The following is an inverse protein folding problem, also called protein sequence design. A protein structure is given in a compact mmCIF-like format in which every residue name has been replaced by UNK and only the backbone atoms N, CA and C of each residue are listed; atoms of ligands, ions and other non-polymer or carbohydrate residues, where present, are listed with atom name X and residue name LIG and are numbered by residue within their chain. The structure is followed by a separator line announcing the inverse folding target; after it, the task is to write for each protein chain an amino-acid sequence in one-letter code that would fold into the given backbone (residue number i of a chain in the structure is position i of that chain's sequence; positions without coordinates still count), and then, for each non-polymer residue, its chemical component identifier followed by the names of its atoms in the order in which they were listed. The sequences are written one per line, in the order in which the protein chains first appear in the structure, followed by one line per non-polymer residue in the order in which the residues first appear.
data_IF_619431555381
#
_entry.id   IF_619431555381
#
_cell.length_a   1.000
_cell.length_b   1.000
_cell.length_c   1.000
_cell.angle_alpha   90.00
_cell.angle_beta   90.00
_cell.angle_gamma   90.00
#
_symmetry.space_group_name_H-M   'P 1'
#
loop_
_entity.id
_entity.type
_entity.pdbx_description
1 polymer ?
#
# COMPACT_ATOMS: atom_id res chain seq x y z
N UNK A 1 35.11 -57.91 -4.69
CA UNK A 1 34.76 -56.65 -5.64
C UNK A 1 33.73 -56.16 -4.66
N UNK A 2 33.73 -55.02 -4.52
CA UNK A 2 32.86 -54.51 -3.62
C UNK A 2 31.66 -53.34 -4.46
N UNK A 3 30.72 -53.09 -4.65
CA UNK A 3 30.17 -52.83 -5.92
C UNK A 3 29.60 -51.26 -4.72
N UNK A 4 30.50 -50.05 -5.40
CA UNK A 4 30.24 -48.74 -5.20
C UNK A 4 28.53 -48.52 -6.12
N UNK A 5 27.58 -48.47 -5.24
CA UNK A 5 26.37 -48.20 -5.81
C UNK A 5 26.45 -46.83 -5.65
N UNK A 6 26.50 -45.39 -6.52
CA UNK A 6 25.98 -44.25 -6.75
C UNK A 6 24.79 -43.87 -6.10
N UNK A 7 25.02 -42.68 -4.95
CA UNK A 7 24.14 -42.12 -3.92
C UNK A 7 23.14 -41.27 -5.19
N UNK A 8 21.90 -41.54 -5.40
CA UNK A 8 20.83 -40.62 -6.26
C UNK A 8 20.79 -39.18 -5.75
N UNK A 9 21.42 -38.31 -6.41
CA UNK A 9 21.01 -36.86 -6.41
C UNK A 9 19.73 -36.81 -5.71
N UNK A 10 20.13 -35.37 -4.68
CA UNK A 10 18.57 -34.97 -3.49
C UNK A 10 17.61 -34.34 -4.38
N UNK A 11 16.31 -35.15 -4.49
CA UNK A 11 15.10 -34.12 -5.25
C UNK A 11 15.07 -33.07 -4.58
N UNK A 12 15.22 -31.77 -5.25
CA UNK A 12 15.22 -30.68 -4.87
C UNK A 12 13.34 -30.65 -4.74
N UNK A 13 12.33 -30.06 -3.62
CA UNK A 13 11.39 -29.97 -3.26
C UNK A 13 10.41 -29.16 -4.73
N UNK A 14 9.59 -29.81 -5.33
CA UNK A 14 8.97 -29.02 -6.54
C UNK A 14 8.53 -27.40 -5.91
N UNK A 15 8.95 -26.57 -6.51
CA UNK A 15 8.97 -25.06 -6.45
C UNK A 15 6.89 -25.29 -6.37
N UNK A 16 6.96 -24.31 -5.56
CA UNK A 16 5.28 -24.06 -5.39
C UNK A 16 4.84 -23.19 -6.22
N UNK A 17 3.83 -24.37 -7.05
CA UNK A 17 3.52 -23.51 -8.12
C UNK A 17 2.91 -22.60 -7.66
N UNK A 18 2.58 -21.33 -7.45
CA UNK A 18 2.14 -19.94 -7.61
C UNK A 18 0.85 -19.75 -8.35
N UNK A 19 -0.19 -20.87 -7.94
CA UNK A 19 -1.66 -20.76 -8.55
C UNK A 19 -1.81 -19.10 -8.10
N UNK A 20 -2.48 -18.38 -8.73
CA UNK A 20 -2.84 -16.98 -8.42
C UNK A 20 -4.13 -16.55 -7.60
N UNK A 21 -3.72 -16.49 -6.46
CA UNK A 21 -5.07 -16.84 -5.50
C UNK A 21 -5.72 -15.60 -4.98
N UNK A 22 -7.38 -15.76 -5.71
CA UNK A 22 -8.23 -14.69 -5.61
C UNK A 22 -8.57 -14.04 -4.08
N UNK A 23 -8.73 -12.70 -3.97
CA UNK A 23 -9.20 -12.48 -2.69
C UNK A 23 -10.25 -11.63 -2.62
N UNK A 24 -11.53 -11.36 -2.32
CA UNK A 24 -12.17 -10.16 -1.95
C UNK A 24 -12.14 -9.91 -0.98
N UNK A 25 -12.31 -8.59 -0.66
CA UNK A 25 -12.08 -8.15 0.61
C UNK A 25 -12.27 -6.35 0.73
N UNK A 26 -13.23 -6.09 1.80
CA UNK A 26 -13.55 -4.74 2.10
C UNK A 26 -11.92 -3.88 2.52
N UNK A 27 -12.10 -2.58 1.81
CA UNK A 27 -10.72 -1.99 2.19
C UNK A 27 -11.11 -1.60 3.37
N UNK A 28 -10.53 -2.02 4.51
CA UNK A 28 -10.84 -1.25 5.32
C UNK A 28 -9.53 -0.06 5.86
N UNK A 29 -8.33 -0.26 5.49
CA UNK A 29 -7.33 1.29 5.77
C UNK A 29 -6.17 0.50 4.29
N UNK A 30 -5.50 1.71 4.60
CA UNK A 30 -4.53 2.33 3.77
C UNK A 30 -3.38 2.58 4.64
N UNK A 31 -2.09 1.52 4.64
CA UNK A 31 -0.64 1.83 5.26
C UNK A 31 -0.33 2.71 4.56
N UNK A 32 0.10 2.77 3.25
CA UNK A 32 1.17 3.89 2.77
C UNK A 32 0.29 3.69 1.01
N UNK A 33 1.05 4.09 0.36
CA UNK A 33 0.67 4.29 -1.44
C UNK A 33 0.75 3.19 -1.60
N UNK A 34 1.36 1.79 -1.19
CA UNK A 34 1.60 0.33 -2.34
C UNK A 34 0.83 -0.61 -0.74
N UNK A 35 0.42 -0.17 0.01
CA UNK A 35 0.34 -1.11 0.95
C UNK A 35 -1.58 -0.98 1.63
N UNK A 36 -2.30 -2.21 1.68
CA UNK A 36 -4.07 -2.16 2.02
C UNK A 36 -4.32 -3.18 3.14
N UNK A 37 -5.10 -3.03 3.98
CA UNK A 37 -5.45 -3.86 4.39
C UNK A 37 -6.84 -4.42 3.99
N UNK A 38 -7.20 -5.08 3.77
CA UNK A 38 -8.24 -6.01 3.10
C UNK A 38 -8.59 -6.77 4.24
N UNK A 39 -10.00 -6.18 4.67
CA UNK A 39 -11.10 -6.93 5.86
C UNK A 39 -11.85 -8.40 5.13
N UNK A 40 -11.79 -9.36 5.16
CA UNK A 40 -12.79 -10.58 4.82
C UNK A 40 -14.07 -10.27 5.40
N UNK A 41 -15.18 -11.63 5.32
CA UNK A 41 -16.28 -11.50 5.33
C UNK A 41 -16.16 -12.11 6.99
N UNK A 42 -17.53 -11.18 7.81
CA UNK A 42 -17.72 -11.72 8.99
C UNK A 42 -17.63 -12.68 9.09
N UNK A 43 -17.20 -13.93 9.73
CA UNK A 43 -17.53 -14.97 10.45
C UNK A 43 -17.81 -16.11 10.94
N UNK A 44 -18.79 -15.89 12.01
CA UNK A 44 -18.96 -15.98 13.77
C UNK A 44 -17.31 -15.48 14.56
N UNK A 45 -17.49 -13.94 14.27
CA UNK A 45 -15.89 -13.59 15.41
C UNK A 45 -15.25 -12.11 14.52
N UNK A 46 -14.54 -11.51 15.07
CA UNK A 46 -13.63 -10.33 14.45
C UNK A 46 -13.36 -11.13 12.62
N UNK A 47 -13.74 -10.22 11.98
CA UNK A 47 -13.58 -10.63 10.55
C UNK A 47 -12.12 -10.56 10.09
N UNK A 48 -11.34 -11.35 9.84
CA UNK A 48 -10.26 -11.71 9.33
C UNK A 48 -9.63 -10.67 8.70
N UNK A 49 -8.11 -10.33 8.91
CA UNK A 49 -7.15 -9.24 8.03
C UNK A 49 -6.15 -9.71 7.69
N UNK A 50 -6.06 -9.03 6.11
CA UNK A 50 -5.05 -9.38 5.62
C UNK A 50 -4.54 -8.20 4.73
N UNK A 51 -2.97 -7.82 5.24
CA UNK A 51 -2.74 -6.87 4.66
C UNK A 51 -2.26 -6.93 3.13
N UNK A 52 -2.30 -6.44 2.15
CA UNK A 52 -1.34 -6.85 0.40
C UNK A 52 -1.03 -5.52 0.13
N UNK A 53 0.43 -5.98 -0.72
CA UNK A 53 0.72 -4.82 -1.23
C UNK A 53 0.84 -5.12 -2.60
N UNK A 54 1.03 -4.04 -3.58
CA UNK A 54 1.22 -3.48 -4.78
C UNK A 54 2.13 -4.43 -5.46
N UNK A 55 1.99 -5.13 -6.31
CA UNK A 55 3.52 -5.71 -7.08
C UNK A 55 3.65 -5.07 -7.72
N UNK A 56 5.68 -4.85 -8.56
CA UNK A 56 6.22 -4.17 -9.55
C UNK A 56 5.65 -2.91 -9.62
N UNK A 57 5.43 -2.27 -8.03
CA UNK A 57 5.32 -0.93 -7.95
C UNK A 57 6.16 -0.39 -6.49
N UNK A 58 6.32 0.90 -6.66
CA UNK A 58 6.53 1.64 -4.97
C UNK A 58 6.15 2.46 -4.99
N UNK A 59 5.73 2.64 -3.63
CA UNK A 59 5.37 3.93 -3.28
C UNK A 59 6.28 5.27 -2.27
N UNK A 60 6.24 6.07 -2.58
CA UNK A 60 7.50 7.31 -1.87
C UNK A 60 6.64 6.63 -0.01
N UNK A 61 7.50 6.86 0.92
CA UNK A 61 7.86 6.08 2.42
C UNK A 61 7.13 7.01 3.04
N UNK A 62 5.92 7.18 4.20
CA UNK A 62 5.38 7.82 5.02
C UNK A 62 6.45 8.15 5.76
N UNK A 63 6.65 9.11 6.88
CA UNK A 63 7.50 9.41 8.04
C UNK A 63 6.85 8.45 9.21
N UNK A 64 7.64 7.61 10.13
CA UNK A 64 7.52 6.93 11.04
C UNK A 64 7.38 8.05 12.44
N UNK A 65 6.45 7.91 13.24
CA UNK A 65 6.40 8.16 14.93
C UNK A 65 7.46 7.39 15.51
N UNK A 66 8.39 8.54 15.99
CA UNK A 66 9.25 8.15 16.48
C UNK A 66 9.57 7.27 18.04
N UNK A 67 9.74 5.70 18.01
CA UNK A 67 9.82 4.88 19.34
C UNK A 67 11.18 6.07 19.99
N UNK A 68 11.23 5.17 21.03
CA UNK A 68 12.20 4.89 22.17
C UNK A 68 13.49 4.66 21.45
N UNK A 69 13.29 3.76 20.46
CA UNK A 69 14.79 3.35 20.14
C UNK A 69 15.13 3.95 18.43
N UNK A 70 13.95 4.96 18.31
CA UNK A 70 14.34 5.35 16.77
C UNK A 70 13.70 6.65 16.48
N UNK A 71 14.49 7.70 16.24
CA UNK A 71 14.07 8.84 16.01
C UNK A 71 13.17 9.12 14.62
N UNK A 72 11.93 9.90 14.75
CA UNK A 72 11.28 10.16 13.57
C UNK A 72 11.77 10.71 12.92
N UNK A 73 11.29 9.70 11.15
CA UNK A 73 11.27 9.89 10.33
C UNK A 73 10.62 10.82 9.43
N UNK A 74 10.78 12.01 8.33
CA UNK A 74 9.64 12.63 8.19
C UNK A 74 9.55 11.76 6.45
N UNK A 75 8.33 12.10 6.12
CA UNK A 75 7.88 11.66 4.74
C UNK A 75 8.98 12.08 3.83
N UNK A 76 8.74 10.86 2.93
CA UNK A 76 9.45 11.37 1.42
C UNK A 76 9.11 12.33 0.71
N UNK A 77 9.18 13.24 0.07
CA UNK A 77 8.34 13.78 -1.11
C UNK A 77 7.17 12.93 -1.92
N UNK A 78 6.16 13.92 -1.57
CA UNK A 78 4.39 13.19 -2.23
C UNK A 78 4.03 11.61 -1.59
N UNK A 79 4.37 11.52 -0.21
CA UNK A 79 4.11 10.19 0.41
C UNK A 79 2.70 9.87 1.34
N UNK A 80 2.36 11.51 1.33
CA UNK A 80 1.41 12.14 1.68
C UNK A 80 0.27 11.97 0.99
N UNK A 81 0.38 12.35 -0.58
CA UNK A 81 -0.72 12.41 -1.16
C UNK A 81 -0.91 11.04 -2.53
N UNK A 82 0.82 10.94 -2.26
CA UNK A 82 0.21 9.22 -2.49
C UNK A 82 -0.79 8.25 -1.95
N UNK A 83 -0.44 8.35 -0.53
CA UNK A 83 -1.08 7.79 -0.05
C UNK A 83 -2.71 7.89 0.37
N UNK A 84 -3.09 9.18 0.84
CA UNK A 84 -4.66 9.86 0.36
C UNK A 84 -4.92 9.73 -1.25
N UNK A 85 -4.45 9.40 -2.17
CA UNK A 85 -5.13 8.65 -3.50
C UNK A 85 -5.48 7.49 -3.36
N UNK A 86 -4.63 6.94 -2.76
CA UNK A 86 -5.38 5.26 -2.49
C UNK A 86 -6.00 4.98 -1.32
N UNK A 87 -6.05 6.16 -0.27
CA UNK A 87 -6.82 5.73 0.81
C UNK A 87 -8.59 6.94 0.01
N UNK A 88 -8.36 7.50 -0.67
CA UNK A 88 -9.75 8.72 -1.25
C UNK A 88 -10.38 7.07 -2.38
N UNK A 89 -9.87 6.28 -3.15
CA UNK A 89 -10.15 5.88 -3.88
C UNK A 89 -10.72 4.47 -3.16
N UNK A 90 -10.19 3.54 -2.55
CA UNK A 90 -10.16 2.58 -2.31
C UNK A 90 -10.66 2.05 -0.92
N UNK A 91 -10.85 3.18 0.32
CA UNK A 91 -11.96 2.96 1.57
C UNK A 91 -12.95 3.17 1.27
N UNK A 92 -13.66 2.26 2.05
CA UNK A 92 -15.00 2.01 1.97
C UNK A 92 -15.61 1.05 0.83
N UNK A 93 -14.81 0.44 -0.39
CA UNK A 93 -14.82 -0.18 -0.97
C UNK A 93 -14.60 -1.62 -1.30
N UNK A 94 -15.02 -2.44 -1.84
CA UNK A 94 -14.98 -3.51 -1.73
C UNK A 94 -13.89 -4.13 -2.75
N UNK A 95 -12.74 -4.88 -2.70
CA UNK A 95 -11.60 -4.86 -3.93
C UNK A 95 -11.87 -6.26 -4.12
N UNK A 96 -10.88 -6.86 -5.71
CA UNK A 96 -10.32 -8.00 -5.42
C UNK A 96 -8.96 -7.86 -5.48
N UNK A 97 -8.31 -8.65 -5.06
CA UNK A 97 -6.96 -9.24 -4.51
C UNK A 97 -6.66 -10.10 -5.70
N UNK A 98 -5.73 -9.80 -6.18
CA UNK A 98 -4.89 -10.90 -6.78
C UNK A 98 -3.29 -11.42 -6.93
N UNK A 99 -3.02 -12.32 -5.80
CA UNK A 99 -1.85 -12.65 -5.15
C UNK A 99 -0.79 -12.82 -6.11
N UNK A 100 0.26 -12.61 -6.47
CA UNK A 100 1.13 -12.95 -7.50
C UNK A 100 2.19 -13.95 -6.86
N UNK A 101 2.66 -13.10 -5.10
CA UNK A 101 3.60 -13.77 -4.82
C UNK A 101 3.80 -13.45 -3.61
N UNK A 102 4.54 -14.32 -2.75
CA UNK A 102 5.13 -13.82 -1.36
C UNK A 102 5.91 -13.98 -1.44
N UNK A 103 6.66 -12.19 -0.45
CA UNK A 103 7.37 -11.91 -0.65
C UNK A 103 8.73 -13.11 0.16
N UNK A 104 9.49 -12.65 0.83
CA UNK A 104 10.47 -13.36 2.02
C UNK A 104 9.86 -13.23 3.04
N UNK A 105 9.55 -11.71 3.09
CA UNK A 105 9.06 -11.33 4.56
C UNK A 105 7.58 -11.36 4.89
N UNK A 106 7.14 -12.64 4.37
CA UNK A 106 5.66 -13.48 4.53
C UNK A 106 4.55 -12.05 4.02
N UNK A 107 5.12 -11.27 3.66
CA UNK A 107 3.93 -10.36 2.79
C UNK A 107 3.42 -10.71 1.64
N UNK A 108 2.22 -10.80 1.17
CA UNK A 108 1.44 -10.82 0.24
C UNK A 108 1.59 -9.65 -1.10
N UNK A 109 2.38 -10.05 -2.39
CA UNK A 109 2.37 -8.85 -3.13
C UNK A 109 1.34 -9.32 -4.34
N UNK A 110 0.76 -8.23 -5.19
CA UNK A 110 -0.14 -8.99 -6.05
C UNK A 110 -0.67 -7.59 -6.48
N UNK A 111 -1.69 -8.15 -7.59
CA UNK A 111 -2.80 -6.81 -7.94
C UNK A 111 -3.83 -6.51 -7.43
N UNK A 112 -4.21 -5.19 -6.92
CA UNK A 112 -5.81 -5.01 -6.72
C UNK A 112 -6.66 -4.37 -7.56
N UNK A 113 -7.70 -4.97 -7.73
CA UNK A 113 -9.04 -4.20 -8.85
C UNK A 113 -9.96 -3.64 -8.45
N UNK A 114 -10.59 -2.38 -8.48
CA UNK A 114 -11.59 -1.95 -8.35
C UNK A 114 -12.72 -1.90 -8.66
N UNK A 115 -13.94 -2.23 -8.47
CA UNK A 115 -15.20 -2.52 -8.86
C UNK A 115 -15.07 -4.10 -10.17
N UNK A 116 -16.11 -3.84 -10.78
CA UNK A 116 -16.18 -5.11 -11.72
C UNK A 116 -16.59 -6.28 -11.48
N UNK A 117 -16.96 -7.45 -11.90
CA UNK A 117 -17.14 -8.90 -11.26
C UNK A 117 -15.92 -9.50 -11.31
N UNK A 118 -14.87 -9.05 -12.75
CA UNK A 118 -14.23 -10.10 -12.99
C UNK A 118 -13.04 -9.09 -12.72
N UNK A 119 -11.56 -9.83 -13.17
CA UNK A 119 -10.34 -8.90 -13.56
C UNK A 119 -10.21 -7.95 -14.54
N UNK A 120 -11.30 -8.76 -15.64
CA UNK A 120 -11.14 -8.19 -17.24
C UNK A 120 -11.98 -6.68 -16.90
N UNK A 121 -13.35 -6.57 -16.42
CA UNK A 121 -13.71 -5.12 -16.24
C UNK A 121 -13.84 -4.64 -14.97
N UNK A 122 -12.55 -4.55 -14.38
CA UNK A 122 -12.35 -3.91 -13.39
C UNK A 122 -11.13 -3.07 -13.27
N UNK A 123 -10.90 -2.18 -12.36
CA UNK A 123 -10.60 -1.00 -12.69
C UNK A 123 -8.52 -1.49 -12.17
N UNK A 124 -7.44 -1.67 -13.41
CA UNK A 124 -6.18 -2.20 -11.84
C UNK A 124 -5.44 -0.72 -11.06
N UNK A 125 -5.91 -0.98 -10.02
CA UNK A 125 -5.54 0.34 -8.78
C UNK A 125 -4.12 0.86 -9.15
N UNK A 126 -3.17 -0.46 -9.54
CA UNK A 126 -1.44 -0.60 -9.56
C UNK A 126 -1.38 0.27 -10.92
N UNK A 127 -2.54 0.08 -12.43
CA UNK A 127 -1.99 0.69 -13.40
C UNK A 127 -2.31 2.50 -13.26
N UNK A 128 -3.84 2.94 -12.43
CA UNK A 128 -4.19 4.07 -11.98
C UNK A 128 -3.19 5.06 -11.06
N UNK A 129 -2.61 4.10 -10.01
CA UNK A 129 -1.74 4.72 -9.16
C UNK A 129 -0.05 5.24 -10.20
N UNK A 130 0.17 4.38 -11.10
CA UNK A 130 1.52 4.75 -11.83
C UNK A 130 1.06 5.93 -12.96
N UNK A 131 -0.24 5.99 -13.64
CA UNK A 131 -0.56 6.96 -14.48
C UNK A 131 -0.63 8.13 -13.91
N UNK A 132 -1.62 8.44 -12.98
CA UNK A 132 -1.58 9.54 -12.35
C UNK A 132 0.15 9.90 -11.32
N UNK A 133 0.86 8.92 -11.65
CA UNK A 133 2.52 9.63 -10.96
C UNK A 133 2.61 9.33 -9.07
N UNK A 134 2.23 8.39 -8.96
CA UNK A 134 2.02 8.47 -7.34
C UNK A 134 2.38 6.88 -6.74
N UNK A 135 3.00 5.82 -7.80
CA UNK A 135 4.00 4.88 -8.12
C UNK A 135 5.39 4.76 -9.00
N UNK A 136 5.83 4.49 -8.07
CA UNK A 136 7.20 4.41 -9.22
C UNK A 136 6.86 2.14 -9.84
N UNK A 137 6.96 2.31 -11.06
CA UNK A 137 7.48 1.12 -11.53
C UNK A 137 8.96 0.23 -11.53
N UNK A 138 8.69 -0.82 -10.34
CA UNK A 138 10.09 -1.58 -10.17
C UNK A 138 10.54 -2.71 -11.12
N UNK A 139 11.48 -2.71 -12.35
CA UNK A 139 11.36 -3.52 -13.02
C UNK A 139 12.05 -4.99 -12.75
N UNK A 140 11.52 -6.34 -12.68
CA UNK A 140 11.47 -6.97 -12.13
C UNK A 140 12.75 -7.80 -13.36
N UNK A 141 13.32 -8.80 -12.98
CA UNK A 141 14.72 -9.38 -13.56
C UNK A 141 13.80 -10.12 -14.62
N UNK A 142 12.66 -9.95 -14.96
CA UNK A 142 12.39 -11.17 -16.09
C UNK A 142 11.42 -10.35 -16.75
N UNK A 143 11.52 -9.73 -18.05
CA UNK A 143 10.63 -9.29 -19.28
C UNK A 143 9.17 -9.76 -19.25
N UNK A 144 8.11 -8.88 -18.39
CA UNK A 144 7.06 -9.09 -18.67
C UNK A 144 6.13 -8.03 -19.08
N UNK A 145 5.15 -8.63 -20.41
CA UNK A 145 4.55 -7.68 -21.14
C UNK A 145 3.68 -6.47 -20.24
N UNK A 146 3.37 -6.98 -18.76
CA UNK A 146 2.64 -5.74 -17.58
C UNK A 146 3.62 -5.23 -17.05
N UNK A 147 4.62 -5.14 -17.07
CA UNK A 147 5.81 -4.88 -16.39
C UNK A 147 5.80 -3.29 -17.55
N UNK A 148 6.37 -3.33 -19.02
CA UNK A 148 6.58 -3.29 -19.95
C UNK A 148 5.05 -2.19 -20.19
N UNK A 149 4.04 -2.15 -20.25
CA UNK A 149 2.62 -1.20 -19.98
C UNK A 149 2.88 -0.53 -18.46
N UNK A 150 2.87 -0.88 -17.43
CA UNK A 150 3.48 0.04 -16.47
C UNK A 150 4.39 1.01 -16.94
N UNK A 151 5.34 0.80 -17.29
CA UNK A 151 6.46 1.91 -17.79
C UNK A 151 5.78 2.74 -18.95
N UNK A 152 5.74 2.40 -19.48
CA UNK A 152 4.74 3.25 -20.37
C UNK A 152 3.92 4.35 -19.69
N UNK A 153 3.11 3.61 -18.61
CA UNK A 153 2.03 4.32 -18.40
C UNK A 153 2.81 5.66 -16.99
N UNK A 154 4.02 5.35 -16.66
CA UNK A 154 4.71 6.19 -15.85
C UNK A 154 5.71 7.03 -16.87
N UNK A 155 5.83 7.37 -18.03
CA UNK A 155 6.47 7.76 -19.00
C UNK A 155 5.54 9.10 -19.26
N UNK A 156 4.18 8.54 -19.62
CA UNK A 156 3.07 8.92 -19.78
C UNK A 156 3.16 10.46 -17.96
N UNK A 157 2.68 9.57 -17.47
CA UNK A 157 2.62 10.69 -15.73
C UNK A 157 4.12 11.67 -15.91
N UNK A 158 5.31 10.84 -16.31
CA UNK A 158 6.24 12.06 -16.20
C UNK A 158 6.77 12.93 -17.42
N UNK A 159 5.64 13.28 -18.23
CA UNK A 159 5.66 13.76 -19.21
C UNK A 159 4.79 14.90 -19.15
N UNK A 160 3.26 14.19 -18.31
CA UNK A 160 2.33 15.10 -17.74
C UNK A 160 2.94 15.96 -16.87
N UNK A 161 4.02 15.84 -15.87
CA UNK A 161 4.31 15.93 -14.57
C UNK A 161 3.59 16.04 -13.14
N UNK A 162 2.52 14.62 -13.62
CA UNK A 162 1.78 14.80 -12.84
C UNK A 162 2.48 13.99 -11.08
N UNK A 163 2.02 14.31 -10.10
CA UNK A 163 1.94 13.24 -8.72
C UNK A 163 3.38 14.16 -8.52
N UNK A 164 4.06 12.57 -8.34
CA UNK A 164 6.00 12.76 -7.61
C UNK A 164 7.11 13.53 -8.70
N UNK A 165 6.74 13.40 -9.86
CA UNK A 165 7.20 13.80 -10.94
C UNK A 165 6.57 15.28 -11.40
N UNK A 166 5.64 16.22 -11.05
CA UNK A 166 5.18 17.29 -10.90
C UNK A 166 6.70 18.35 -10.29
N UNK A 167 6.65 19.63 -10.31
CA UNK A 167 7.68 20.70 -9.89
C UNK A 167 7.59 20.93 -8.39
N UNK A 168 6.02 20.54 -7.77
CA UNK A 168 6.12 20.99 -6.33
C UNK A 168 6.76 21.00 -5.27
N UNK A 169 7.13 22.06 -4.81
CA UNK A 169 8.47 22.22 -3.82
C UNK A 169 7.63 21.88 -2.02
N UNK A 170 6.94 21.88 -1.93
CA UNK A 170 5.86 21.33 -0.83
C UNK A 170 5.11 19.90 -0.74
N UNK A 171 6.44 19.11 -1.13
CA UNK A 171 5.60 17.68 -1.31
C UNK A 171 5.93 17.30 0.05
N UNK A 172 6.95 17.46 1.19
CA UNK A 172 7.00 17.08 2.23
C UNK A 172 6.12 17.87 3.53
N UNK A 173 5.68 17.44 4.31
CA UNK A 173 4.41 17.48 5.35
C UNK A 173 5.61 17.88 6.63
N UNK A 174 5.46 18.93 7.31
CA UNK A 174 5.88 19.06 9.07
C UNK A 174 4.94 18.05 9.63
N UNK A 175 5.41 16.86 10.33
CA UNK A 175 4.50 16.08 11.40
C UNK A 175 4.57 16.77 12.75
N UNK A 176 4.06 17.14 12.93
CA UNK A 176 4.37 17.54 15.09
C UNK A 176 3.31 16.47 15.77
N UNK A 177 4.40 15.43 16.10
CA UNK A 177 3.87 14.31 16.83
C UNK A 177 3.35 14.51 18.10
N UNK A 178 3.62 15.39 19.05
CA UNK A 178 3.87 16.11 20.37
C UNK A 178 3.41 17.44 20.44
N UNK A 179 2.20 17.90 21.05
CA UNK A 179 1.92 19.38 21.15
C UNK A 179 2.07 19.26 22.25
N UNK A 180 3.02 20.38 22.75
CA UNK A 180 3.41 21.29 23.43
C UNK A 180 2.23 21.39 24.95
N UNK A 181 1.36 21.98 24.40
CA UNK A 181 0.26 22.24 24.71
C UNK A 181 -1.09 22.51 24.35
N UNK A 182 -1.90 21.39 24.88
CA UNK A 182 -2.93 20.95 23.94
C UNK A 182 -3.87 22.07 24.45
N UNK A 183 -3.53 22.92 25.63
CA UNK A 183 -5.26 23.66 25.75
C UNK A 183 -5.23 24.61 24.63
N UNK A 184 -3.88 25.40 24.17
CA UNK A 184 -4.04 26.34 23.55
C UNK A 184 -4.16 25.97 21.93
N UNK A 185 -4.07 24.37 21.62
CA UNK A 185 -4.77 24.19 20.13
C UNK A 185 -6.64 23.90 20.55
N UNK A 186 -7.10 23.85 21.31
CA UNK A 186 -8.09 23.97 21.77
C UNK A 186 -9.14 25.05 21.79
N UNK A 187 -8.10 26.19 22.64
CA UNK A 187 -8.28 27.59 22.07
C UNK A 187 -8.42 28.48 20.93
N UNK A 188 -6.83 28.04 20.76
CA UNK A 188 -7.22 28.11 18.91
C UNK A 188 -8.03 28.10 17.95
N UNK A 189 -8.84 26.69 17.91
CA UNK A 189 -9.98 26.81 17.10
C UNK A 189 -10.93 26.98 17.65
N UNK A 190 -11.42 27.46 18.51
CA UNK A 190 -12.39 27.54 19.62
C UNK A 190 -13.88 27.25 19.21
N UNK A 191 -13.33 25.49 19.37
CA UNK A 191 -14.79 24.89 19.23
C UNK A 191 -15.33 25.06 17.56
N UNK A 192 -14.62 25.57 16.61
CA UNK A 192 -15.21 25.12 15.10
C UNK A 192 -14.52 23.59 14.55
N UNK A 193 -15.42 23.23 13.98
CA UNK A 193 -14.72 22.57 12.73
C UNK A 193 -13.76 22.21 12.32
N UNK A 194 -12.96 21.37 12.45
CA UNK A 194 -11.23 21.03 12.28
C UNK A 194 -11.27 19.90 10.92
N UNK A 195 -10.97 19.96 9.92
CA UNK A 195 -11.04 19.25 8.80
C UNK A 195 -9.93 18.38 9.28
N UNK A 196 -10.09 16.68 9.11
CA UNK A 196 -9.05 15.96 10.06
C UNK A 196 -9.48 14.37 9.32
N UNK A 197 -8.21 13.29 9.00
CA UNK A 197 -8.48 12.46 8.80
C UNK A 197 -7.87 11.08 10.16
N UNK A 198 -9.23 10.24 10.43
CA UNK A 198 -8.95 9.66 11.12
C UNK A 198 -7.87 8.62 11.03
N UNK A 199 -6.57 8.11 11.85
CA UNK A 199 -5.54 7.29 11.18
C UNK A 199 -5.83 5.94 11.91
N UNK A 200 -6.52 6.08 13.27
CA UNK A 200 -6.11 4.72 14.07
C UNK A 200 -7.23 4.70 15.00
N UNK A 201 -8.57 3.77 15.00
CA UNK A 201 -9.43 3.45 16.35
C UNK A 201 -8.85 2.77 17.18
N UNK A 202 -8.87 2.85 18.11
CA UNK A 202 -8.08 2.58 19.52
C UNK A 202 -9.33 1.83 20.31
N UNK A 203 -10.33 2.42 20.51
CA UNK A 203 -11.62 1.97 20.91
C UNK A 203 -13.03 2.63 20.50
N UNK A 204 -13.74 2.22 21.29
CA UNK A 204 -15.27 2.72 20.26
C UNK A 204 -15.47 4.15 20.58
N UNK A 205 -14.32 5.24 21.87
CA UNK A 205 -14.56 5.82 22.17
C UNK A 205 -13.38 6.79 21.48
N UNK A 206 -12.29 6.21 21.34
CA UNK A 206 -10.92 6.83 21.15
C UNK A 206 -10.21 6.43 19.82
N UNK A 207 -9.81 7.33 19.03
CA UNK A 207 -9.31 7.01 17.69
C UNK A 207 -8.18 8.72 17.76
N UNK A 208 -6.92 8.30 16.85
CA UNK A 208 -5.83 9.44 16.83
C UNK A 208 -6.65 9.63 14.82
N UNK A 209 -6.39 11.09 15.24
CA UNK A 209 -6.54 11.79 14.11
C UNK A 209 -5.24 12.68 13.86
N UNK A 210 -5.56 12.74 12.49
CA UNK A 210 -4.61 13.89 11.88
C UNK A 210 -5.28 14.85 11.54
N UNK A 211 -5.23 16.16 11.93
CA UNK A 211 -5.57 17.30 11.31
C UNK A 211 -4.76 18.11 10.47
N UNK A 212 -5.37 18.65 9.28
CA UNK A 212 -5.22 19.56 8.04
C UNK A 212 -4.78 20.88 8.15
#
# INVERSE_FOLDING_TARGET
MADNVPAAPPVLPPAASSQPSFRRGFVKQVLSGDAVVLQGQPTNGPPPETTVYLSNVVAPRLGKRPTETTAATVDEPFAWDSREFLRKKLVGHVVTFVKEFTAASGRDHGKVYLGGTNPDNAENVTETGVAEGWLEVRPGKIADEYVTKLLELQDQAKAAGKGKWGSSSDSIREVKWVIDNPRQLVDHYKQKPVDAVVEMVCSILLFVARYR
#
